data_IF_403808359939
#
_entry.id   IF_403808359939
#
_cell.length_a   1.000
_cell.length_b   1.000
_cell.length_c   1.000
_cell.angle_alpha   90.00
_cell.angle_beta   90.00
_cell.angle_gamma   90.00
#
_symmetry.space_group_name_H-M   'P 1'
#
loop_
_entity.id
_entity.type
_entity.pdbx_description
1 polymer ?
#
# COMPACT_ATOMS: atom_id res chain seq x y z
N UNK A 1 -19.57 11.80 -6.27
CA UNK A 1 -19.92 11.30 -7.14
C UNK A 1 -19.78 11.73 -8.34
N UNK A 2 -19.54 10.63 -9.99
CA UNK A 2 -19.21 11.08 -10.98
C UNK A 2 -20.95 11.43 -12.15
N UNK A 3 -20.86 12.15 -12.62
CA UNK A 3 -21.65 12.25 -13.98
C UNK A 3 -22.02 11.22 -14.31
N UNK A 4 -23.01 10.51 -14.54
CA UNK A 4 -23.66 9.49 -15.53
C UNK A 4 -23.43 9.92 -16.86
N UNK A 5 -24.37 11.51 -16.96
CA UNK A 5 -24.34 11.85 -18.47
C UNK A 5 -23.00 12.25 -18.67
N UNK A 6 -22.69 12.89 -18.30
CA UNK A 6 -20.91 13.21 -18.39
C UNK A 6 -20.08 12.03 -19.08
N UNK A 7 -20.72 10.63 -18.63
CA UNK A 7 -19.14 9.44 -19.00
C UNK A 7 -20.18 9.01 -19.80
N UNK A 8 -21.29 8.96 -20.42
CA UNK A 8 -22.00 8.64 -21.30
C UNK A 8 -21.81 9.25 -22.60
N UNK A 9 -21.42 10.74 -22.28
CA UNK A 9 -20.98 11.80 -23.40
C UNK A 9 -20.12 11.90 -23.82
N UNK A 10 -18.54 11.56 -22.71
CA UNK A 10 -17.57 11.90 -22.99
C UNK A 10 -16.60 10.97 -23.39
N UNK A 11 -17.27 9.10 -22.82
CA UNK A 11 -16.54 7.95 -23.04
C UNK A 11 -15.29 7.95 -22.40
N UNK A 12 -14.15 8.14 -23.44
CA UNK A 12 -12.75 7.59 -22.94
C UNK A 12 -12.08 8.85 -22.64
N UNK A 13 -12.76 10.08 -23.05
CA UNK A 13 -12.08 11.25 -22.72
C UNK A 13 -12.72 11.63 -21.65
N UNK A 14 -13.21 11.18 -20.75
CA UNK A 14 -14.22 11.36 -19.08
C UNK A 14 -12.68 11.55 -18.30
N UNK A 15 -11.71 10.91 -17.98
CA UNK A 15 -10.48 10.98 -17.02
C UNK A 15 -10.36 12.45 -17.04
N UNK A 16 -10.24 13.04 -18.39
CA UNK A 16 -9.10 14.35 -18.58
C UNK A 16 -10.40 15.34 -18.42
N UNK A 17 -11.71 14.76 -18.54
CA UNK A 17 -12.90 16.16 -18.44
C UNK A 17 -13.64 15.38 -17.15
N UNK A 18 -13.14 14.88 -16.77
CA UNK A 18 -14.49 14.48 -15.41
C UNK A 18 -15.47 15.50 -14.75
N UNK A 19 -16.61 15.21 -14.40
CA UNK A 19 -17.42 15.69 -13.99
C UNK A 19 -18.27 15.26 -13.05
N UNK A 20 -17.77 15.58 -11.60
CA UNK A 20 -18.51 15.54 -10.44
C UNK A 20 -19.12 16.26 -9.14
N UNK A 21 -19.23 15.95 -8.19
CA UNK A 21 -20.11 16.79 -7.01
C UNK A 21 -19.27 16.66 -5.90
N UNK A 22 -17.32 17.18 -6.59
CA UNK A 22 -16.41 17.53 -5.87
C UNK A 22 -15.74 18.97 -5.64
N UNK A 23 -15.05 19.47 -4.70
CA UNK A 23 -14.65 21.20 -4.36
C UNK A 23 -14.09 21.19 -5.18
N UNK A 24 -13.44 20.91 -5.93
CA UNK A 24 -12.87 21.42 -7.55
C UNK A 24 -13.30 20.71 -8.41
N UNK A 25 -13.31 21.73 -9.87
CA UNK A 25 -13.60 21.08 -11.06
C UNK A 25 -12.46 21.07 -12.08
N UNK A 26 -11.99 20.71 -13.16
CA UNK A 26 -10.99 20.51 -13.80
C UNK A 26 -10.96 21.79 -14.69
N UNK A 27 -10.06 22.84 -14.83
CA UNK A 27 -10.00 23.43 -16.06
C UNK A 27 -9.30 23.18 -16.95
N UNK A 28 -7.92 22.10 -16.93
CA UNK A 28 -6.76 21.53 -17.49
C UNK A 28 -6.78 20.37 -17.03
N UNK A 29 -6.32 19.21 -18.06
CA UNK A 29 -5.63 18.39 -17.95
C UNK A 29 -4.60 18.34 -19.03
N UNK A 30 -2.86 17.98 -18.58
CA UNK A 30 -2.42 17.71 -19.45
C UNK A 30 -1.17 16.80 -19.08
N UNK A 31 -1.33 15.43 -20.03
CA UNK A 31 -1.34 13.78 -19.84
C UNK A 31 0.27 14.09 -19.59
N UNK A 32 0.87 13.25 -18.62
CA UNK A 32 2.35 13.44 -17.53
C UNK A 32 2.78 14.58 -17.15
N UNK A 33 2.22 16.12 -17.11
CA UNK A 33 2.57 16.96 -16.94
C UNK A 33 1.30 17.95 -15.82
N UNK A 34 0.81 18.28 -16.08
CA UNK A 34 -0.34 18.68 -14.78
C UNK A 34 -1.94 18.75 -14.79
N UNK A 35 -2.23 18.49 -13.68
CA UNK A 35 -3.73 18.50 -13.71
C UNK A 35 -4.46 20.40 -13.33
N UNK A 36 -4.94 21.27 -13.76
CA UNK A 36 -5.19 22.25 -12.88
C UNK A 36 -6.85 22.35 -13.13
N UNK A 37 -6.42 22.76 -11.69
CA UNK A 37 -8.50 22.49 -10.82
C UNK A 37 -8.92 24.64 -10.51
N UNK A 38 -10.08 23.86 -10.53
CA UNK A 38 -10.55 25.87 -9.99
C UNK A 38 -11.76 25.46 -8.81
N UNK A 39 -12.05 26.17 -8.08
CA UNK A 39 -13.41 26.23 -6.90
C UNK A 39 -14.30 25.61 -7.64
N UNK A 40 -14.88 24.81 -7.11
CA UNK A 40 -16.32 24.19 -7.41
C UNK A 40 -17.67 25.22 -6.67
N UNK A 41 -17.91 26.21 -7.62
CA UNK A 41 -18.41 27.29 -6.95
C UNK A 41 -19.99 26.83 -6.22
N UNK A 42 -20.85 25.90 -6.63
CA UNK A 42 -21.89 25.05 -5.87
C UNK A 42 -21.57 23.81 -5.25
N UNK A 43 -20.14 23.87 -4.43
CA UNK A 43 -20.26 23.04 -3.41
C UNK A 43 -20.71 22.82 -2.52
N UNK A 44 -21.18 21.95 -2.12
CA UNK A 44 -21.95 21.90 -0.79
C UNK A 44 -21.51 22.07 0.70
N UNK A 45 -20.33 21.36 0.91
CA UNK A 45 -19.38 21.07 1.80
C UNK A 45 -19.07 21.99 2.57
N UNK A 46 -19.25 22.22 3.90
CA UNK A 46 -18.92 23.42 4.87
C UNK A 46 -17.40 22.89 5.77
N UNK A 47 -17.18 23.43 6.18
CA UNK A 47 -16.25 23.18 7.79
C UNK A 47 -17.09 23.38 8.78
N UNK A 48 -16.79 22.99 10.16
CA UNK A 48 -16.79 22.18 11.64
C UNK A 48 -17.39 23.79 11.95
N UNK A 49 -17.19 25.37 11.29
CA UNK A 49 -17.33 26.51 11.78
C UNK A 49 -18.82 26.96 10.82
N UNK A 50 -19.35 26.00 9.80
CA UNK A 50 -19.75 26.52 9.01
C UNK A 50 -19.60 27.38 7.92
N UNK A 51 -18.11 27.59 7.64
CA UNK A 51 -17.62 28.41 6.66
C UNK A 51 -18.08 27.27 5.18
N UNK A 52 -18.01 27.91 4.43
CA UNK A 52 -17.97 27.06 2.48
C UNK A 52 -16.50 27.01 2.48
N UNK A 53 -16.43 25.51 2.03
CA UNK A 53 -15.48 24.93 1.53
C UNK A 53 -15.24 24.85 0.03
N UNK A 54 -14.11 24.43 -0.97
CA UNK A 54 -12.78 24.56 -0.59
C UNK A 54 -12.54 25.91 -0.28
N UNK A 55 -11.91 26.19 0.60
CA UNK A 55 -10.85 27.61 1.26
C UNK A 55 -9.94 28.11 -0.21
N UNK A 56 -9.69 26.73 -0.96
CA UNK A 56 -8.88 27.27 -2.42
C UNK A 56 -9.39 27.81 -3.67
N UNK A 57 -8.88 29.00 -4.34
CA UNK A 57 -9.37 29.11 -5.69
C UNK A 57 -9.40 28.24 -6.11
N UNK A 58 -7.89 28.16 -6.55
CA UNK A 58 -7.31 27.05 -7.59
C UNK A 58 -6.42 26.09 -6.75
N UNK A 59 -6.21 24.65 -7.44
CA UNK A 59 -5.66 24.23 -6.88
C UNK A 59 -4.26 23.20 -8.47
N UNK A 60 -2.72 23.46 -8.43
CA UNK A 60 -2.75 22.70 -9.92
C UNK A 60 -1.72 21.59 -9.27
N UNK A 61 -1.81 20.48 -9.94
CA UNK A 61 -1.38 19.08 -9.19
C UNK A 61 -0.46 18.92 -10.53
N UNK A 62 1.13 18.69 -10.03
CA UNK A 62 2.41 18.21 -10.96
C UNK A 62 2.59 17.38 -11.12
N UNK A 63 2.95 16.47 -12.10
CA UNK A 63 3.37 15.34 -11.98
C UNK A 63 5.05 15.27 -12.13
N UNK A 64 5.53 15.50 -11.19
CA UNK A 64 7.25 15.46 -11.47
C UNK A 64 7.62 14.15 -10.18
N UNK A 65 8.06 13.08 -11.41
CA UNK A 65 8.17 11.37 -10.95
C UNK A 65 9.82 11.56 -9.92
N UNK A 66 10.36 12.59 -10.17
CA UNK A 66 12.16 12.05 -9.58
C UNK A 66 11.67 13.25 -8.46
N UNK A 67 11.74 12.24 -7.26
CA UNK A 67 11.96 13.03 -5.79
C UNK A 67 12.83 14.16 -5.95
N UNK A 68 14.25 14.02 -5.71
CA UNK A 68 15.18 14.89 -5.78
C UNK A 68 14.49 16.03 -6.82
N UNK A 69 13.57 16.06 -7.69
CA UNK A 69 13.63 17.09 -8.45
C UNK A 69 12.21 18.01 -7.47
N UNK A 70 11.54 16.97 -6.87
CA UNK A 70 9.95 17.75 -6.10
C UNK A 70 11.04 18.26 -5.13
N UNK A 71 12.17 18.05 -4.15
CA UNK A 71 12.57 18.33 -3.04
C UNK A 71 13.43 20.29 -3.44
N UNK A 72 13.73 19.57 -4.31
CA UNK A 72 14.54 20.98 -4.92
C UNK A 72 13.51 22.30 -5.22
N UNK A 73 12.23 21.83 -6.30
CA UNK A 73 11.17 22.84 -6.29
C UNK A 73 10.36 23.06 -5.11
N UNK A 74 10.49 22.35 -3.83
CA UNK A 74 9.91 22.97 -2.57
C UNK A 74 10.88 23.68 -2.09
N UNK A 75 12.17 23.46 -2.10
CA UNK A 75 13.08 24.34 -1.73
C UNK A 75 13.34 25.71 -2.00
N UNK A 76 13.12 25.65 -3.68
CA UNK A 76 13.28 26.67 -4.24
C UNK A 76 11.89 27.65 -4.15
N UNK A 77 10.58 27.28 -3.79
CA UNK A 77 9.51 27.39 -3.68
C UNK A 77 8.48 27.41 -5.15
N UNK A 78 9.08 27.03 -5.86
CA UNK A 78 8.32 26.71 -7.41
C UNK A 78 7.27 25.36 -6.57
N UNK A 79 7.22 24.76 -5.98
CA UNK A 79 5.21 24.12 -5.41
C UNK A 79 5.49 24.28 -3.83
N UNK A 80 4.46 24.81 -3.62
CA UNK A 80 4.11 24.58 -2.24
C UNK A 80 4.00 23.82 -0.71
N UNK A 81 3.59 22.59 -2.08
CA UNK A 81 3.06 21.07 -1.34
C UNK A 81 4.05 20.06 -2.00
N UNK A 82 4.45 18.76 -1.27
CA UNK A 82 4.27 17.79 -2.24
C UNK A 82 4.49 16.54 -0.69
N UNK A 83 4.70 15.07 -1.79
CA UNK A 83 5.17 13.74 -0.31
C UNK A 83 7.18 14.14 -0.32
N UNK A 84 6.98 14.27 0.81
CA UNK A 84 8.69 14.30 0.67
C UNK A 84 9.54 13.03 0.38
N UNK A 85 10.48 13.37 -0.63
CA UNK A 85 11.40 11.98 -0.43
C UNK A 85 11.82 11.53 1.26
N UNK A 86 11.85 10.06 0.98
CA UNK A 86 12.09 9.30 2.82
C UNK A 86 13.42 9.80 3.42
N UNK A 87 14.75 10.11 2.34
CA UNK A 87 15.68 10.46 2.63
C UNK A 87 15.91 12.01 2.81
N UNK A 88 14.76 12.35 2.57
CA UNK A 88 14.87 14.22 3.00
C UNK A 88 14.01 14.58 4.17
N UNK A 89 12.99 13.49 4.86
CA UNK A 89 12.38 13.53 5.74
C UNK A 89 12.36 14.63 6.93
N UNK A 90 13.54 14.13 7.79
CA UNK A 90 14.38 14.29 8.70
C UNK A 90 14.91 15.94 8.47
N UNK A 91 15.55 16.41 7.57
CA UNK A 91 15.73 17.62 7.03
C UNK A 91 14.77 18.47 6.56
N UNK A 92 13.85 18.25 6.27
CA UNK A 92 12.29 19.01 6.32
C UNK A 92 11.99 19.28 7.54
N UNK A 93 12.02 18.57 8.84
CA UNK A 93 11.20 18.53 9.98
C UNK A 93 11.89 19.16 9.83
N UNK A 94 13.47 19.27 10.33
CA UNK A 94 14.67 20.54 11.33
C UNK A 94 14.41 21.65 10.79
N UNK A 95 14.03 22.25 9.40
CA UNK A 95 13.98 23.52 8.41
C UNK A 95 12.36 24.02 9.00
N UNK A 96 12.43 25.24 9.74
CA UNK A 96 11.41 26.21 10.45
C UNK A 96 10.52 26.57 8.99
N UNK A 97 11.15 26.31 8.15
CA UNK A 97 10.51 26.80 6.54
C UNK A 97 9.31 26.34 6.07
N UNK A 98 9.29 25.21 6.80
CA UNK A 98 8.52 23.96 6.23
C UNK A 98 7.30 23.89 7.44
N UNK A 99 6.51 22.84 7.18
CA UNK A 99 5.46 22.24 7.79
C UNK A 99 5.16 20.90 7.22
N UNK A 100 5.24 20.26 8.48
CA UNK A 100 5.34 18.42 7.96
C UNK A 100 3.92 18.25 8.49
N UNK A 101 3.71 17.15 8.19
CA UNK A 101 2.75 16.25 8.41
C UNK A 101 2.63 14.78 8.10
N UNK A 102 2.72 13.73 9.00
CA UNK A 102 2.62 12.33 8.77
C UNK A 102 1.71 11.47 8.76
N UNK A 103 1.29 10.34 8.25
CA UNK A 103 0.20 9.61 7.94
C UNK A 103 1.16 8.29 8.18
N UNK A 104 1.25 7.38 8.65
CA UNK A 104 1.22 6.08 9.08
C UNK A 104 0.60 5.34 8.71
N UNK A 105 1.42 4.16 8.69
CA UNK A 105 0.40 2.90 8.01
C UNK A 105 -0.50 3.63 6.71
N UNK A 106 -0.22 4.45 5.76
CA UNK A 106 -1.41 4.94 5.02
C UNK A 106 -1.53 3.40 3.69
N UNK A 107 -0.21 2.90 3.90
CA UNK A 107 -0.49 1.61 2.76
C UNK A 107 0.09 0.71 3.12
N UNK A 108 -0.52 -1.38 2.97
CA UNK A 108 0.71 -1.96 2.86
C UNK A 108 1.86 -1.06 1.59
N UNK A 109 3.29 -1.02 2.09
CA UNK A 109 4.33 -0.89 1.20
C UNK A 109 4.86 -2.13 0.61
N UNK A 110 5.63 -3.18 1.77
CA UNK A 110 5.98 -3.76 0.93
C UNK A 110 5.13 -5.01 1.75
N UNK A 111 4.50 -6.52 1.03
CA UNK A 111 4.18 -7.56 1.14
C UNK A 111 4.46 -8.11 0.74
N UNK A 112 4.15 -10.05 0.70
CA UNK A 112 4.73 -11.03 -0.02
C UNK A 112 3.62 -11.72 0.08
N UNK A 113 3.44 -12.31 -1.50
CA UNK A 113 2.25 -12.74 -1.62
C UNK A 113 2.50 -14.41 -2.07
N UNK A 114 2.26 -15.49 -1.81
CA UNK A 114 3.07 -17.14 -2.46
C UNK A 114 1.75 -17.29 -2.74
N UNK A 115 2.44 -18.04 -3.90
CA UNK A 115 1.79 -19.22 -4.83
C UNK A 115 1.44 -20.67 -3.75
N UNK A 116 0.39 -20.97 -3.86
CA UNK A 116 0.33 -22.09 -2.81
C UNK A 116 0.23 -23.04 -3.38
N UNK A 117 -0.15 -23.04 -5.13
CA UNK A 117 0.33 -24.51 -5.42
C UNK A 117 1.99 -24.71 -6.08
N UNK A 118 2.72 -23.56 -5.96
CA UNK A 118 4.14 -24.00 -6.09
C UNK A 118 5.08 -24.55 -5.34
N UNK A 119 4.32 -23.72 -3.91
CA UNK A 119 5.02 -23.76 -2.50
C UNK A 119 3.82 -23.78 -1.61
N UNK A 120 3.46 -25.27 -2.07
CA UNK A 120 2.18 -26.28 -0.97
C UNK A 120 2.37 -26.54 0.07
N UNK A 121 3.81 -26.54 0.38
CA UNK A 121 4.14 -27.12 1.64
C UNK A 121 3.81 -25.65 2.77
N UNK A 122 3.19 -25.19 3.39
CA UNK A 122 3.22 -24.02 4.69
C UNK A 122 4.55 -24.07 5.57
N UNK A 123 4.82 -25.16 5.57
CA UNK A 123 6.50 -24.97 6.09
C UNK A 123 7.38 -24.01 5.32
N UNK A 124 7.71 -24.35 4.03
CA UNK A 124 8.41 -23.97 2.81
C UNK A 124 8.05 -22.47 3.02
N UNK A 125 6.54 -22.10 2.62
CA UNK A 125 6.25 -19.88 3.01
C UNK A 125 7.12 -19.70 4.28
N UNK A 126 6.39 -20.35 5.50
CA UNK A 126 7.30 -20.08 6.65
C UNK A 126 8.64 -20.10 6.88
N UNK A 127 9.25 -21.11 6.15
CA UNK A 127 10.96 -20.85 6.33
C UNK A 127 11.18 -19.50 5.31
N UNK A 128 10.93 -19.40 4.30
CA UNK A 128 10.87 -17.85 3.67
C UNK A 128 10.83 -16.94 4.63
N UNK A 129 9.48 -16.48 4.94
CA UNK A 129 8.71 -15.37 5.84
C UNK A 129 9.67 -14.88 7.54
N UNK A 130 10.17 -16.17 7.88
CA UNK A 130 10.94 -16.31 9.52
C UNK A 130 12.73 -16.03 8.97
N UNK A 131 13.25 -15.97 7.56
CA UNK A 131 13.97 -15.64 6.88
C UNK A 131 14.50 -14.26 6.68
N UNK A 132 13.43 -13.39 6.54
CA UNK A 132 13.49 -12.34 5.75
C UNK A 132 12.93 -10.99 7.07
N UNK A 133 14.24 -10.22 7.31
CA UNK A 133 13.85 -9.50 7.99
C UNK A 133 13.66 -7.76 7.67
N UNK A 134 11.81 -7.33 8.04
CA UNK A 134 11.56 -6.27 7.37
C UNK A 134 11.99 -4.85 7.93
N UNK A 135 12.55 -5.27 9.37
CA UNK A 135 13.20 -3.91 10.18
C UNK A 135 14.90 -3.88 9.48
N UNK A 136 15.27 -4.36 8.77
CA UNK A 136 16.40 -4.17 7.90
C UNK A 136 16.06 -3.81 6.68
N UNK A 137 15.12 -3.99 6.22
CA UNK A 137 14.76 -3.66 5.21
C UNK A 137 14.34 -1.86 4.59
N UNK A 138 13.19 -1.73 5.93
CA UNK A 138 12.82 -0.61 6.17
C UNK A 138 14.38 0.38 6.66
N UNK A 139 15.02 0.04 7.14
CA UNK A 139 16.36 0.67 7.59
C UNK A 139 17.21 0.90 6.44
N UNK A 140 17.60 0.18 5.67
CA UNK A 140 18.57 -0.29 4.29
C UNK A 140 17.48 0.60 3.25
N UNK A 141 16.08 0.43 3.01
CA UNK A 141 15.97 0.81 1.49
C UNK A 141 14.93 2.22 1.91
N UNK A 142 14.38 2.43 3.16
CA UNK A 142 12.89 2.83 3.69
C UNK A 142 13.47 3.99 4.49
N UNK A 143 15.28 4.30 4.43
CA UNK A 143 15.63 5.15 6.07
C UNK A 143 14.96 5.19 6.91
N UNK A 144 14.00 3.85 7.37
CA UNK A 144 13.69 3.43 9.03
C UNK A 144 12.24 4.86 8.68
N UNK A 145 12.07 4.80 8.19
CA UNK A 145 10.74 6.28 7.85
C UNK A 145 9.21 5.70 7.62
N UNK A 146 9.59 4.24 7.11
CA UNK A 146 8.23 3.54 7.36
C UNK A 146 7.58 2.63 8.61
N UNK A 147 6.72 1.88 8.82
CA UNK A 147 6.84 1.15 10.47
C UNK A 147 6.61 -0.25 9.39
N UNK A 148 7.30 -1.01 10.35
CA UNK A 148 7.25 -2.69 10.15
C UNK A 148 6.14 -2.79 10.47
N UNK A 149 5.48 -3.80 9.77
CA UNK A 149 4.22 -4.78 9.60
C UNK A 149 4.50 -5.45 11.10
N UNK A 150 2.75 -5.44 11.68
CA UNK A 150 3.05 -5.90 12.95
C UNK A 150 2.03 -6.75 13.03
N UNK A 151 0.88 -6.92 11.87
CA UNK A 151 -0.14 -8.10 11.80
C UNK A 151 -0.30 -8.38 10.46
N UNK A 152 -1.87 -8.37 10.02
CA UNK A 152 -2.33 -8.94 8.72
C UNK A 152 -2.55 -7.80 7.63
N UNK A 153 -3.68 -8.17 6.63
CA UNK A 153 -3.55 -7.04 5.79
C UNK A 153 -4.43 -5.35 6.65
N UNK A 154 -5.26 -6.04 7.69
CA UNK A 154 -5.87 -4.93 8.03
C UNK A 154 -4.88 -3.89 8.84
N UNK A 155 -4.85 -2.77 8.37
CA UNK A 155 -4.07 -1.55 8.80
C UNK A 155 -4.17 -1.01 10.07
N UNK A 156 -3.41 -0.56 10.63
CA UNK A 156 -3.40 -0.30 11.97
C UNK A 156 -4.63 1.42 11.89
N UNK A 157 -5.49 0.96 12.92
CA UNK A 157 -6.64 2.01 12.69
C UNK A 157 -7.93 1.62 11.97
N UNK A 158 -7.79 0.71 11.07
CA UNK A 158 -8.72 -0.08 10.47
C UNK A 158 -9.69 -1.02 11.84
N UNK A 159 -10.73 -1.00 11.63
CA UNK A 159 -11.34 -1.53 12.69
C UNK A 159 -11.30 -3.33 12.93
N UNK A 160 -10.89 -3.79 12.11
CA UNK A 160 -10.20 -5.48 11.86
C UNK A 160 -8.70 -5.59 12.20
N UNK A 161 -8.23 -4.61 12.12
CA UNK A 161 -6.66 -4.57 12.83
C UNK A 161 -6.67 -5.43 14.12
N UNK A 162 -6.01 -6.36 14.23
CA UNK A 162 -5.67 -6.93 15.15
C UNK A 162 -4.26 -7.60 15.51
N UNK A 163 -3.41 -7.12 16.64
CA UNK A 163 -2.33 -7.03 16.23
C UNK A 163 -1.72 -8.09 16.90
N UNK A 164 -2.73 -8.70 18.10
CA UNK A 164 -2.30 -9.91 18.87
C UNK A 164 -2.19 -11.12 17.91
N UNK A 165 -2.93 -11.12 16.65
CA UNK A 165 -2.04 -12.03 15.38
C UNK A 165 -0.92 -11.93 14.81
N UNK A 166 -0.19 -11.30 15.45
CA UNK A 166 1.17 -10.93 14.98
C UNK A 166 1.72 -11.95 13.67
N UNK A 167 1.99 -10.56 12.24
CA UNK A 167 3.00 -11.23 11.70
C UNK A 167 3.99 -12.60 11.63
N UNK A 168 4.33 -13.18 11.10
CA UNK A 168 5.79 -14.29 11.50
C UNK A 168 7.15 -13.15 11.69
N UNK A 169 7.88 -13.08 12.82
CA UNK A 169 8.50 -12.44 13.09
C UNK A 169 9.65 -12.80 12.55
N UNK A 170 11.04 -12.47 12.24
CA UNK A 170 12.28 -12.47 11.40
C UNK A 170 13.46 -13.23 12.53
N UNK A 171 13.06 -14.63 12.35
CA UNK A 171 13.99 -15.90 13.10
C UNK A 171 14.88 -16.83 12.27
N UNK A 172 15.88 -16.34 11.80
CA UNK A 172 16.67 -17.45 11.07
C UNK A 172 16.81 -18.98 11.72
N UNK A 173 16.15 -19.16 12.96
CA UNK A 173 17.16 -20.17 13.56
C UNK A 173 15.54 -21.21 13.33
N UNK A 174 14.92 -20.48 13.48
CA UNK A 174 13.08 -21.52 13.07
C UNK A 174 12.96 -21.26 11.83
N UNK A 175 13.14 -20.57 10.71
CA UNK A 175 13.26 -20.70 9.20
C UNK A 175 14.14 -22.21 8.88
N UNK A 176 15.26 -22.24 9.63
CA UNK A 176 15.94 -23.54 9.51
C UNK A 176 15.23 -24.86 9.99
N UNK A 177 14.36 -24.55 11.19
CA UNK A 177 13.21 -25.58 11.54
C UNK A 177 12.26 -26.17 10.84
N UNK A 178 12.01 -24.93 9.99
CA UNK A 178 10.98 -24.82 8.97
C UNK A 178 11.43 -25.53 7.95
N UNK A 179 12.59 -25.50 7.37
CA UNK A 179 13.60 -26.13 6.09
C UNK A 179 13.16 -27.40 6.52
N UNK A 180 13.78 -28.20 7.96
CA UNK A 180 13.67 -29.40 8.50
C UNK A 180 12.47 -30.01 8.18
N UNK A 181 11.35 -29.34 8.60
CA UNK A 181 10.03 -30.00 8.74
C UNK A 181 9.31 -30.23 7.56
N UNK A 182 10.08 -29.46 6.61
CA UNK A 182 9.74 -29.60 4.93
C UNK A 182 10.23 -30.50 4.05
N UNK A 183 11.43 -31.02 5.08
CA UNK A 183 12.56 -32.42 4.33
C UNK A 183 13.57 -31.31 3.42
N UNK A 184 13.78 -30.52 3.78
CA UNK A 184 14.78 -29.55 3.36
C UNK A 184 15.69 -29.07 3.98
N UNK A 185 16.64 -29.69 4.34
CA UNK A 185 17.30 -29.06 5.53
C UNK A 185 18.20 -27.71 5.22
N UNK A 186 18.78 -28.22 3.66
CA UNK A 186 19.79 -27.69 3.22
C UNK A 186 19.14 -26.98 2.51
N UNK A 187 18.22 -26.48 2.47
CA UNK A 187 17.24 -25.29 1.58
C UNK A 187 16.72 -25.81 0.38
N UNK A 188 16.47 -24.93 -0.43
CA UNK A 188 16.01 -25.27 -1.62
C UNK A 188 16.39 -24.00 -2.67
N UNK A 189 15.29 -24.19 -3.59
CA UNK A 189 15.59 -23.21 -5.14
C UNK A 189 14.03 -23.01 -5.46
N UNK A 190 14.25 -21.40 -5.82
CA UNK A 190 12.60 -21.10 -6.00
C UNK A 190 12.77 -19.55 -7.30
N UNK A 191 11.66 -19.00 -7.71
CA UNK A 191 11.67 -17.92 -8.83
C UNK A 191 10.91 -17.02 -8.22
N UNK A 192 11.28 -15.89 -7.66
CA UNK A 192 9.84 -14.87 -7.76
C UNK A 192 9.43 -13.82 -8.70
N UNK A 193 8.47 -13.29 -8.66
CA UNK A 193 8.58 -11.96 -9.72
C UNK A 193 8.27 -10.67 -9.01
N UNK A 194 9.13 -9.59 -9.23
CA UNK A 194 9.04 -8.25 -9.03
C UNK A 194 8.58 -7.41 -10.20
N UNK A 195 8.84 -6.01 -9.67
CA UNK A 195 8.79 -4.76 -11.00
C UNK A 195 10.08 -3.86 -10.58
N UNK A 196 10.80 -2.99 -11.31
CA UNK A 196 11.76 -2.20 -11.47
C UNK A 196 11.69 -1.52 -9.96
N UNK A 197 10.58 -0.80 -9.31
CA UNK A 197 10.92 0.04 -8.24
C UNK A 197 11.24 -0.68 -6.99
N UNK A 198 10.63 -2.49 -6.97
CA UNK A 198 10.76 -3.03 -5.48
C UNK A 198 11.92 -4.24 -5.67
N UNK A 199 13.14 -4.10 -6.84
CA UNK A 199 14.67 -5.04 -6.99
C UNK A 199 15.56 -4.46 -5.78
N UNK A 200 15.56 -3.48 -5.41
CA UNK A 200 16.23 -3.38 -4.04
C UNK A 200 16.07 -3.91 -2.92
N UNK A 201 14.66 -4.04 -2.98
CA UNK A 201 13.83 -5.05 -1.65
C UNK A 201 14.21 -6.36 -2.03
N UNK A 202 14.25 -7.15 -3.37
CA UNK A 202 14.09 -8.32 -3.68
C UNK A 202 15.49 -9.12 -3.33
N UNK A 203 16.22 -7.77 -4.05
CA UNK A 203 17.80 -8.39 -3.68
C UNK A 203 18.55 -8.45 -2.00
N UNK A 204 17.73 -7.51 -1.17
CA UNK A 204 17.93 -7.62 0.38
C UNK A 204 17.53 -9.10 0.84
N UNK A 205 16.43 -9.27 0.26
CA UNK A 205 15.18 -10.30 0.49
C UNK A 205 16.11 -11.78 0.10
N UNK A 206 17.23 -11.75 -0.94
CA UNK A 206 18.06 -13.02 -1.51
C UNK A 206 19.08 -13.15 -0.51
N UNK A 207 19.74 -12.28 -0.52
CA UNK A 207 20.82 -12.35 0.30
C UNK A 207 20.29 -12.79 1.98
N UNK A 208 19.47 -12.41 2.68
CA UNK A 208 19.10 -12.79 3.94
C UNK A 208 18.39 -14.46 3.80
N UNK A 209 17.65 -14.65 2.30
CA UNK A 209 17.22 -15.77 2.13
C UNK A 209 18.45 -16.75 2.13
N UNK A 210 19.56 -16.20 1.32
CA UNK A 210 20.77 -17.44 1.24
C UNK A 210 21.79 -17.93 2.44
N UNK A 211 21.34 -16.56 3.64
CA UNK A 211 21.95 -16.87 4.60
C UNK A 211 21.28 -18.55 5.32
N UNK A 212 20.10 -18.68 5.17
CA UNK A 212 19.85 -20.14 5.70
C UNK A 212 19.74 -21.35 4.66
N UNK A 213 20.26 -21.15 3.15
CA UNK A 213 20.26 -22.24 2.19
C UNK A 213 19.31 -22.07 1.40
N UNK A 214 18.31 -20.97 1.37
CA UNK A 214 16.85 -20.68 0.41
C UNK A 214 17.93 -19.95 -0.90
N UNK A 215 17.82 -20.27 -2.22
CA UNK A 215 18.25 -19.97 -3.49
C UNK A 215 16.88 -18.84 -4.15
N UNK A 216 16.78 -17.91 -4.03
CA UNK A 216 15.71 -17.27 -4.52
C UNK A 216 16.40 -16.23 -5.89
N UNK A 217 15.83 -17.06 -7.09
CA UNK A 217 15.96 -15.91 -7.93
C UNK A 217 14.96 -15.06 -8.46
N UNK A 218 15.49 -13.92 -9.12
CA UNK A 218 14.57 -12.42 -9.24
C UNK A 218 14.01 -12.48 -10.70
N UNK A 219 12.93 -12.23 -10.80
CA UNK A 219 12.83 -12.03 -12.08
C UNK A 219 11.80 -10.67 -12.51
N UNK A 220 12.54 -9.16 -12.95
CA UNK A 220 11.79 -8.36 -12.52
C UNK A 220 11.17 -7.82 -14.26
N UNK A 221 9.96 -7.56 -14.49
CA UNK A 221 8.97 -7.47 -15.15
C UNK A 221 8.09 -5.92 -15.64
N UNK A 222 7.74 -5.42 -15.96
CA UNK A 222 7.01 -4.20 -15.84
C UNK A 222 5.64 -4.78 -14.45
N UNK A 223 5.30 -3.97 -14.06
CA UNK A 223 4.11 -3.88 -12.82
C UNK A 223 2.99 -4.47 -13.53
N UNK A 224 2.79 -4.30 -14.41
CA UNK A 224 1.06 -4.97 -15.11
C UNK A 224 1.54 -6.07 -16.01
N UNK A 225 2.74 -6.66 -16.25
CA UNK A 225 3.38 -8.13 -16.45
C UNK A 225 3.78 -9.02 -15.30
N UNK A 226 4.10 -8.35 -14.15
CA UNK A 226 4.89 -8.94 -13.50
C UNK A 226 3.46 -9.65 -12.49
N UNK A 227 2.60 -8.10 -12.38
CA UNK A 227 1.10 -9.29 -11.78
C UNK A 227 -0.02 -10.00 -12.56
N UNK A 228 0.35 -9.59 -14.18
CA UNK A 228 -0.58 -10.74 -15.21
C UNK A 228 0.53 -12.27 -14.86
N UNK A 229 1.46 -12.68 -14.95
CA UNK A 229 2.58 -13.51 -14.70
C UNK A 229 2.08 -14.53 -13.29
N UNK A 230 1.76 -13.50 -12.33
CA UNK A 230 1.94 -14.04 -10.87
C UNK A 230 -0.06 -14.29 -10.89
N UNK A 231 -0.47 -13.50 -11.08
CA UNK A 231 -1.95 -13.59 -10.60
C UNK A 231 -3.20 -14.46 -11.91
N UNK A 232 -2.57 -14.28 -13.22
CA UNK A 232 -3.30 -15.17 -13.81
C UNK A 232 -3.09 -16.27 -14.12
N UNK A 233 -1.26 -16.64 -14.90
CA UNK A 233 -1.39 -17.62 -15.27
C UNK A 233 0.11 -18.18 -13.88
N UNK A 234 0.17 -17.94 -13.18
CA UNK A 234 0.30 -18.69 -11.82
C UNK A 234 2.07 -19.49 -11.71
N UNK A 235 2.85 -18.48 -12.55
CA UNK A 235 3.94 -18.54 -13.46
C UNK A 235 5.32 -18.47 -11.78
N UNK A 236 4.96 -18.11 -11.00
CA UNK A 236 5.65 -17.67 -9.76
C UNK A 236 5.36 -18.38 -8.30
N UNK A 237 6.76 -18.56 -7.62
CA UNK A 237 6.35 -19.23 -6.65
C UNK A 237 5.91 -18.12 -5.48
N UNK A 238 6.57 -16.65 -5.67
CA UNK A 238 6.42 -15.68 -4.83
C UNK A 238 6.33 -14.39 -5.82
N UNK A 239 5.65 -13.32 -5.73
CA UNK A 239 5.42 -11.62 -5.21
C UNK A 239 5.72 -10.90 -4.46
N UNK A 240 6.59 -9.95 -4.67
CA UNK A 240 7.08 -8.88 -3.70
C UNK A 240 5.98 -7.56 -4.22
N UNK A 241 5.36 -7.42 -3.23
CA UNK A 241 4.64 -5.98 -4.03
C UNK A 241 3.66 -5.06 -3.25
N UNK A 242 2.66 -4.42 -3.35
CA UNK A 242 2.37 -3.36 -2.33
C UNK A 242 0.77 -3.20 -2.35
N UNK A 243 0.13 -3.00 -1.60
CA UNK A 243 -1.31 -3.11 -1.60
C UNK A 243 -1.82 -2.15 -1.01
N UNK A 244 -2.78 -1.36 -1.51
CA UNK A 244 -3.34 0.01 -1.20
C UNK A 244 -4.38 -0.06 0.17
N UNK A 245 -4.74 0.81 1.00
CA UNK A 245 -5.42 0.38 2.17
C UNK A 245 -6.90 0.50 1.62
N UNK A 246 -7.62 -0.59 2.05
CA UNK A 246 -8.74 -0.99 2.15
C UNK A 246 -9.89 -0.42 3.51
N UNK A 247 -10.98 0.11 3.46
CA UNK A 247 -11.81 0.23 4.72
C UNK A 247 -12.43 -0.65 5.51
N UNK A 248 -12.66 -1.83 4.41
CA UNK A 248 -13.16 -2.82 4.82
C UNK A 248 -12.91 -4.59 4.68
N UNK A 249 -12.58 -4.96 5.41
CA UNK A 249 -11.90 -6.13 5.25
C UNK A 249 -12.37 -7.35 4.49
N UNK A 250 -13.77 -7.25 3.90
CA UNK A 250 -14.45 -7.80 2.54
C UNK A 250 -13.84 -7.67 1.54
N UNK A 251 -13.11 -6.76 1.39
CA UNK A 251 -12.72 -6.69 -0.42
C UNK A 251 -11.14 -7.74 -0.30
N UNK A 252 -10.27 -7.06 1.10
CA UNK A 252 -9.39 -8.13 0.80
C UNK A 252 -9.68 -9.79 1.18
N UNK A 253 -10.59 -10.30 1.47
CA UNK A 253 -10.90 -11.42 1.99
C UNK A 253 -10.99 -12.04 0.39
N UNK A 254 -12.42 -10.86 0.30
CA UNK A 254 -13.27 -11.37 -1.50
C UNK A 254 -12.02 -11.69 -2.61
N UNK A 255 -11.06 -10.65 -2.48
CA UNK A 255 -10.41 -10.63 -3.76
C UNK A 255 -8.72 -11.03 -3.24
N UNK A 256 -8.26 -11.32 -2.52
CA UNK A 256 -6.84 -12.07 -2.00
C UNK A 256 -7.09 -13.29 -1.46
N UNK A 257 -7.85 -13.40 -0.77
CA UNK A 257 -8.03 -14.85 0.04
C UNK A 257 -8.33 -15.73 -0.28
N UNK A 258 -10.25 -15.30 -0.67
CA UNK A 258 -11.21 -16.91 -1.04
C UNK A 258 -10.41 -16.85 -2.69
N UNK A 259 -10.43 -18.19 -2.26
CA UNK A 259 -10.65 -18.78 -3.97
C UNK A 259 -10.79 -18.91 -5.02
N UNK A 260 -11.92 -17.70 -5.28
CA UNK A 260 -12.09 -17.62 -6.52
C UNK A 260 -11.56 -15.77 -6.74
N UNK A 261 -10.62 -15.56 -5.59
CA UNK A 261 -10.11 -14.14 -5.41
C UNK A 261 -9.59 -13.81 -6.53
N UNK A 262 -9.49 -12.69 -7.05
CA UNK A 262 -8.62 -12.21 -8.61
C UNK A 262 -7.59 -12.45 -8.27
N UNK A 263 -6.77 -11.86 -6.79
CA UNK A 263 -5.27 -12.13 -6.49
C UNK A 263 -4.91 -13.03 -5.68
N UNK A 264 -5.90 -14.26 -6.04
CA UNK A 264 -5.36 -15.47 -5.41
C UNK A 264 -4.79 -16.23 -6.56
N UNK A 265 -3.43 -16.16 -6.20
CA UNK A 265 -2.86 -17.20 -6.86
C UNK A 265 -2.87 -17.99 -6.90
N UNK A 266 -3.24 -18.72 -8.37
CA UNK A 266 -3.21 -20.47 -8.84
C UNK A 266 -4.78 -20.47 -8.55
N UNK A 267 -5.79 -20.14 -7.79
CA UNK A 267 -7.16 -20.13 -7.08
C UNK A 267 -7.07 -21.23 -6.41
N UNK A 268 -6.05 -21.37 -5.71
CA UNK A 268 -6.20 -22.94 -4.56
C UNK A 268 -7.48 -22.89 -3.96
N UNK A 269 -8.14 -23.71 -3.66
CA UNK A 269 -9.19 -23.71 -2.67
C UNK A 269 -8.67 -23.93 -1.46
N UNK A 270 -9.28 -23.11 -0.56
CA UNK A 270 -9.60 -23.36 0.70
C UNK A 270 -10.69 -23.31 1.38
N UNK A 271 -11.28 -24.00 1.89
CA UNK A 271 -13.20 -23.95 1.97
C UNK A 271 -13.42 -23.45 3.57
N UNK A 272 -12.21 -23.61 4.42
CA UNK A 272 -12.33 -23.27 5.63
C UNK A 272 -12.11 -21.82 5.22
N UNK A 273 -11.21 -20.57 4.71
CA UNK A 273 -11.46 -19.85 4.60
C UNK A 273 -11.79 -18.78 3.55
N UNK A 274 -12.66 -19.73 2.92
CA UNK A 274 -13.66 -18.96 2.10
C UNK A 274 -14.98 -19.00 2.83
N UNK A 275 -15.32 -19.80 3.92
CA UNK A 275 -16.63 -19.82 4.68
C UNK A 275 -16.22 -18.97 5.57
N UNK A 276 -15.02 -18.42 5.89
CA UNK A 276 -15.25 -17.78 7.05
C UNK A 276 -15.45 -16.56 6.41
N UNK A 277 -14.74 -15.94 5.56
CA UNK A 277 -15.16 -14.66 4.64
C UNK A 277 -16.30 -14.55 4.05
N UNK A 278 -17.13 -15.17 3.49
CA UNK A 278 -18.55 -15.25 3.18
C UNK A 278 -19.41 -14.87 4.72
N UNK A 279 -19.01 -15.41 5.84
CA UNK A 279 -19.47 -15.24 6.86
C UNK A 279 -19.04 -14.35 7.54
N UNK A 280 -17.86 -13.81 7.36
CA UNK A 280 -17.94 -12.06 7.71
C UNK A 280 -18.90 -11.01 6.61
N UNK A 281 -18.60 -11.27 5.94
CA UNK A 281 -19.48 -10.47 4.64
C UNK A 281 -20.91 -10.35 4.94
N UNK A 282 -21.80 -11.24 5.39
CA UNK A 282 -22.90 -11.61 5.94
C UNK A 282 -23.02 -11.23 6.91
N UNK A 283 -22.02 -10.64 7.85
CA UNK A 283 -22.55 -10.00 9.06
C UNK A 283 -22.68 -8.69 9.01
N UNK A 284 -23.51 -8.01 10.08
CA UNK A 284 -23.67 -6.56 10.07
C UNK A 284 -22.91 -5.90 11.37
N UNK A 285 -23.06 -7.03 12.49
CA UNK A 285 -22.60 -6.89 13.81
C UNK A 285 -20.90 -6.70 13.72
N UNK A 286 -20.37 -5.62 14.18
CA UNK A 286 -18.94 -5.30 14.21
C UNK A 286 -18.07 -6.10 14.86
N UNK A 287 -18.31 -6.71 16.10
CA UNK A 287 -17.80 -7.17 17.17
C UNK A 287 -17.89 -8.87 16.57
N UNK A 288 -18.63 -9.76 16.26
CA UNK A 288 -18.25 -10.73 15.65
C UNK A 288 -18.22 -10.68 14.44
N UNK A 289 -17.83 -9.60 13.33
CA UNK A 289 -16.72 -9.64 12.54
C UNK A 289 -15.65 -9.87 12.69
N UNK A 290 -14.98 -9.14 13.75
CA UNK A 290 -13.80 -8.60 14.59
C UNK A 290 -13.49 -10.06 14.65
N UNK A 291 -14.29 -11.13 15.20
CA UNK A 291 -13.92 -12.61 15.42
C UNK A 291 -13.65 -13.43 13.79
N UNK A 292 -13.99 -13.14 12.99
CA UNK A 292 -14.10 -14.05 12.17
C UNK A 292 -12.74 -13.38 11.39
N UNK A 293 -12.34 -12.04 11.35
CA UNK A 293 -11.32 -11.34 10.47
C UNK A 293 -9.81 -11.86 10.85
N UNK A 294 -10.46 -11.84 12.65
CA UNK A 294 -9.24 -12.38 13.69
C UNK A 294 -8.96 -13.82 12.89
N UNK A 295 -9.75 -15.19 12.74
CA UNK A 295 -9.92 -16.26 12.30
C UNK A 295 -8.81 -16.22 11.08
N UNK A 296 -9.39 -15.28 9.93
CA UNK A 296 -8.89 -15.54 8.83
C UNK A 296 -7.09 -15.04 8.96
N UNK A 297 -7.00 -13.74 9.60
CA UNK A 297 -5.46 -13.74 10.21
C UNK A 297 -4.58 -15.12 10.80
N UNK A 298 -5.37 -15.43 11.44
CA UNK A 298 -4.63 -16.20 12.12
C UNK A 298 -4.34 -17.55 11.20
N UNK A 299 -5.26 -17.85 10.24
CA UNK A 299 -5.00 -18.95 9.01
C UNK A 299 -3.97 -18.05 7.83
N UNK A 300 -3.94 -16.96 7.40
CA UNK A 300 -3.49 -16.45 6.44
C UNK A 300 -1.89 -16.32 6.88
N UNK A 301 -1.97 -16.09 8.11
CA UNK A 301 -0.22 -15.58 8.95
C UNK A 301 -0.09 -16.67 9.28
N UNK A 302 -0.49 -17.75 10.19
CA UNK A 302 0.52 -19.18 10.19
C UNK A 302 0.31 -19.88 8.99
N UNK A 303 0.07 -19.74 8.09
CA UNK A 303 0.35 -20.39 6.78
C UNK A 303 1.41 -19.59 5.93
N UNK A 304 1.64 -18.70 5.91
CA UNK A 304 2.01 -17.29 5.49
C UNK A 304 1.70 -17.36 3.82
N UNK A 305 0.25 -17.55 3.64
CA UNK A 305 0.04 -17.24 2.52
C UNK A 305 0.00 -15.61 1.73
N UNK A 306 -0.29 -14.88 2.56
CA UNK A 306 0.31 -13.37 2.68
C UNK A 306 0.69 -12.73 3.55
N UNK A 307 1.90 -11.87 3.61
CA UNK A 307 2.63 -11.80 4.45
C UNK A 307 3.12 -10.18 4.37
N UNK A 308 2.63 -9.30 4.84
CA UNK A 308 2.82 -7.82 4.73
C UNK A 308 3.77 -7.56 6.01
N UNK A 309 5.00 -6.97 5.48
CA UNK A 309 6.64 -6.84 5.30
C UNK A 309 6.36 -4.96 6.17
N UNK A 310 6.39 -4.10 5.48
CA UNK A 310 6.24 -2.97 5.37
C UNK A 310 5.09 -2.17 5.40
N UNK A 311 4.12 -1.44 6.59
CA UNK A 311 3.36 -0.26 5.96
C UNK A 311 4.56 0.93 5.80
N UNK A 312 3.14 1.58 4.21
CA UNK A 312 3.91 3.03 4.34
C UNK A 312 3.91 3.97 4.83
N UNK A 313 4.42 4.85 5.47
CA UNK A 313 4.21 6.01 6.26
C UNK A 313 4.04 7.09 4.44
N UNK A 314 3.55 8.52 4.70
CA UNK A 314 3.62 9.52 3.83
C UNK A 314 3.98 10.38 4.43
N UNK A 315 4.58 11.60 4.18
CA UNK A 315 4.93 12.80 4.97
C UNK A 315 4.81 13.42 3.80
N UNK A 316 3.85 14.61 4.26
CA UNK A 316 3.23 16.35 3.31
C UNK A 316 4.37 16.84 4.08
N UNK A 317 5.06 17.27 2.86
CA UNK A 317 6.12 19.17 3.28
C UNK A 317 5.23 19.66 2.92
N UNK A 318 4.95 21.06 3.21
CA UNK A 318 4.18 22.36 2.56
C UNK A 318 5.27 23.69 3.37
N UNK A 319 5.13 24.27 2.02
CA UNK A 319 5.69 25.64 2.56
C UNK A 319 5.18 26.34 4.10
N UNK A 320 5.43 27.09 4.79
CA UNK A 320 4.44 27.79 6.31
C UNK A 320 3.17 28.74 5.21
N UNK A 321 2.85 28.60 3.97
CA UNK A 321 2.57 29.42 3.81
C UNK A 321 0.71 28.96 3.43
N UNK A 322 1.10 27.32 3.59
CA UNK A 322 0.23 26.33 3.64
C UNK A 322 -0.27 25.90 5.64
N UNK A 323 -1.67 26.32 5.32
CA UNK A 323 -2.47 26.07 6.35
C UNK A 323 -3.11 24.29 5.91
N UNK A 324 -3.40 23.89 7.24
CA UNK A 324 -4.41 22.80 7.56
C UNK A 324 -3.67 21.52 6.66
N UNK A 325 -2.63 21.50 7.23
CA UNK A 325 -1.50 20.51 5.69
C UNK A 325 -2.09 18.74 6.84
N UNK A 326 -2.38 18.91 7.33
CA UNK A 326 -2.82 17.18 8.20
C UNK A 326 -4.03 17.14 7.69
N UNK A 327 -4.98 17.52 6.54
CA UNK A 327 -5.88 17.46 6.22
C UNK A 327 -5.92 16.93 4.46
N UNK A 328 -4.65 16.95 4.28
CA UNK A 328 -3.54 16.52 2.77
C UNK A 328 -3.98 15.13 2.15
N UNK A 329 -3.69 14.45 3.77
CA UNK A 329 -3.32 12.82 3.25
C UNK A 329 -5.05 12.44 3.36
N UNK A 330 -4.84 11.38 2.48
CA UNK A 330 -5.78 10.32 2.67
C UNK A 330 -5.19 9.10 3.00
N UNK A 331 -6.14 8.29 3.55
CA UNK A 331 -5.46 6.98 3.67
C UNK A 331 -5.16 6.19 2.27
N UNK A 332 -4.95 6.41 1.75
CA UNK A 332 -4.73 5.67 0.35
C UNK A 332 -3.71 5.97 -0.29
N UNK A 333 -2.85 7.46 0.01
CA UNK A 333 -1.66 7.79 0.03
C UNK A 333 -2.05 9.11 -1.27
N UNK A 334 -3.58 9.63 -1.47
CA UNK A 334 -4.34 10.58 -2.34
C UNK A 334 -4.54 12.06 -2.12
N UNK A 335 -4.24 12.90 -2.52
CA UNK A 335 -4.23 14.27 -1.43
C UNK A 335 -5.78 14.71 -1.72
N UNK A 336 -6.02 15.43 -1.01
CA UNK A 336 -6.92 16.19 -0.89
C UNK A 336 -6.65 17.39 -0.29
N UNK A 337 -7.28 18.46 -0.88
CA UNK A 337 -7.42 20.01 -0.58
C UNK A 337 -8.76 20.88 -0.21
N UNK A 338 -9.21 19.65 0.16
CA UNK A 338 -11.12 20.35 0.30
C UNK A 338 -11.22 21.67 1.92
N UNK A 339 -9.56 21.25 2.71
CA UNK A 339 -9.65 21.96 3.48
C UNK A 339 -8.41 22.51 4.01
N UNK A 340 -7.26 22.71 2.96
CA UNK A 340 -5.95 23.34 2.65
C UNK A 340 -6.28 24.67 2.43
N UNK A 341 -5.79 25.90 3.20
CA UNK A 341 -6.14 26.77 2.60
C UNK A 341 -4.49 27.65 2.46
N UNK A 342 -4.09 29.11 2.30
CA UNK A 342 -2.89 30.06 2.34
C UNK A 342 -3.20 30.43 3.30
N UNK A 343 -2.23 30.86 4.08
CA UNK A 343 -2.19 31.45 4.91
C UNK A 343 -1.03 33.02 4.85
N UNK A 344 -1.22 34.23 4.93
CA UNK A 344 -0.53 35.33 4.94
C UNK A 344 0.72 35.27 5.34
#
# INVERSE_FOLDING_TARGET
MNSPTAISKLGEDYGAKAVGTGPFVIKEAVQGSHVHFVRNENYWGKDKDGNRLPYLDEVTIRQVKKSSVRTAALRSGEIDLAYASLGDIEAFEADAKFNTSRMEAGKINLMLMFNTKMLDDPNLRNAITHAIDPAFINKAIYFGQNTVADSGMWLPGAWAHDPSVPRPSYNPAKAKDFLKKAGKPDGFEFTMVTFGARKPESEVMQAQLAQVGIKMNIEVMSGKAAGAAFFKEGKFAMYATSFSRYPEPDWAGSNVYKSSGYYNAANLPNPELDALIEKGAALSDIDERKKIYRKVDEIVLGQSIVVPMVYQTFVTVASKKVGNIDTVSMHDGKMNFREVCMTE
#
